data_IF_824428267780
#
_entry.id   IF_824428267780
#
_cell.length_a   1.000
_cell.length_b   1.000
_cell.length_c   1.000
_cell.angle_alpha   90.00
_cell.angle_beta   90.00
_cell.angle_gamma   90.00
#
_symmetry.space_group_name_H-M   'P 1'
#
loop_
_entity.id
_entity.type
_entity.pdbx_description
1 polymer ?
#
# COMPACT_ATOMS: atom_id res chain seq x y z
N UNK A 1 -41.43 -8.98 -18.04
CA UNK A 1 -40.88 -7.71 -18.15
C UNK A 1 -40.59 -6.77 -17.05
N UNK A 2 -40.57 -7.61 -15.65
CA UNK A 2 -40.20 -6.62 -14.50
C UNK A 2 -38.42 -7.57 -14.03
N UNK A 3 -37.99 -8.75 -14.77
CA UNK A 3 -36.82 -9.17 -14.61
C UNK A 3 -35.68 -8.73 -15.28
N UNK A 4 -35.85 -7.32 -16.06
CA UNK A 4 -34.48 -6.75 -16.41
C UNK A 4 -34.27 -5.13 -15.46
N UNK A 5 -35.09 -4.99 -14.52
CA UNK A 5 -34.61 -3.83 -13.77
C UNK A 5 -34.39 -4.32 -12.43
N UNK A 6 -34.71 -5.62 -12.14
CA UNK A 6 -34.45 -6.45 -11.20
C UNK A 6 -32.58 -6.65 -10.99
N UNK A 7 -32.38 -7.47 -12.26
CA UNK A 7 -31.21 -8.18 -12.64
C UNK A 7 -30.51 -6.72 -12.73
N UNK A 8 -30.55 -5.62 -13.02
CA UNK A 8 -29.63 -4.47 -13.34
C UNK A 8 -29.48 -3.80 -11.81
N UNK A 9 -30.31 -3.62 -11.05
CA UNK A 9 -30.12 -3.55 -9.59
C UNK A 9 -29.33 -4.27 -8.66
N UNK A 10 -29.71 -5.58 -8.81
CA UNK A 10 -28.27 -6.54 -8.32
C UNK A 10 -26.57 -6.19 -8.74
N UNK A 11 -26.90 -6.17 -10.20
CA UNK A 11 -25.24 -5.94 -10.76
C UNK A 11 -24.57 -4.74 -10.22
N UNK A 12 -25.75 -3.80 -9.86
CA UNK A 12 -24.82 -2.22 -9.55
C UNK A 12 -24.61 -2.54 -7.69
N UNK A 13 -25.73 -3.63 -7.30
CA UNK A 13 -25.07 -3.77 -6.11
C UNK A 13 -24.04 -4.26 -5.55
N UNK A 14 -23.57 -5.59 -6.70
CA UNK A 14 -22.71 -6.06 -6.72
C UNK A 14 -21.05 -5.44 -6.41
N UNK A 15 -21.41 -4.37 -7.83
CA UNK A 15 -20.32 -3.52 -8.02
C UNK A 15 -19.87 -2.85 -7.11
N UNK A 16 -20.90 -2.39 -6.43
CA UNK A 16 -20.72 -1.54 -5.41
C UNK A 16 -19.87 -2.19 -3.90
N UNK A 17 -20.61 -3.37 -3.40
CA UNK A 17 -20.23 -3.90 -2.72
C UNK A 17 -18.36 -4.48 -2.58
N UNK A 18 -17.87 -4.49 -4.00
CA UNK A 18 -16.84 -4.70 -4.64
C UNK A 18 -15.87 -3.71 -4.45
N UNK A 19 -16.40 -3.02 -4.63
CA UNK A 19 -15.86 -1.22 -4.41
C UNK A 19 -15.23 -1.35 -3.32
N UNK A 20 -16.16 -1.12 -2.73
CA UNK A 20 -16.65 -1.25 -0.75
C UNK A 20 -15.29 -1.89 -0.20
N UNK A 21 -15.40 -3.00 -0.72
CA UNK A 21 -14.21 -4.03 0.19
C UNK A 21 -12.62 -3.48 -0.58
N UNK A 22 -12.76 -3.44 -1.50
CA UNK A 22 -11.36 -2.40 -2.54
C UNK A 22 -10.80 -1.31 -1.50
N UNK A 23 -11.81 -0.51 -1.35
CA UNK A 23 -11.73 0.73 -0.52
C UNK A 23 -11.45 0.27 0.83
N UNK A 24 -11.82 -0.97 1.60
CA UNK A 24 -11.07 -0.95 2.94
C UNK A 24 -10.06 -1.76 2.99
N UNK A 25 -9.74 -2.55 1.92
CA UNK A 25 -8.51 -2.99 1.49
C UNK A 25 -7.19 -2.43 1.00
N UNK A 26 -7.43 -1.20 0.45
CA UNK A 26 -6.71 -0.25 0.22
C UNK A 26 -6.68 0.73 1.46
N UNK A 27 -7.39 0.84 2.73
CA UNK A 27 -7.43 1.65 3.67
C UNK A 27 -6.60 0.97 4.55
N UNK A 28 -6.88 -0.51 4.56
CA UNK A 28 -6.03 -1.34 5.40
C UNK A 28 -4.14 -1.40 5.04
N UNK A 29 -3.78 -1.92 3.90
CA UNK A 29 -2.73 -1.96 3.54
C UNK A 29 -2.04 -0.43 2.76
N UNK A 30 -2.28 0.61 3.07
CA UNK A 30 -2.36 1.89 3.03
C UNK A 30 -1.51 2.47 4.81
N UNK A 31 -2.30 1.76 5.46
CA UNK A 31 -1.96 2.15 6.68
C UNK A 31 -0.93 1.46 7.57
N UNK A 32 -0.92 0.13 7.00
CA UNK A 32 0.18 -1.18 7.44
C UNK A 32 1.63 -0.54 6.69
N UNK A 33 1.41 -0.02 5.28
CA UNK A 33 2.73 0.09 4.79
C UNK A 33 3.27 1.53 5.50
N UNK A 34 2.15 1.98 5.66
CA UNK A 34 2.57 3.61 6.63
C UNK A 34 3.58 3.41 7.51
N UNK A 35 2.67 2.75 8.68
CA UNK A 35 3.35 2.37 9.91
C UNK A 35 4.47 2.02 9.82
N UNK A 36 4.55 0.86 9.07
CA UNK A 36 5.94 0.04 8.60
C UNK A 36 6.62 1.43 8.52
N UNK A 37 6.92 1.97 7.60
CA UNK A 37 7.93 3.04 6.87
C UNK A 37 7.97 4.08 7.66
N UNK A 38 7.18 4.28 8.91
CA UNK A 38 7.31 5.30 9.82
C UNK A 38 8.28 4.58 10.84
N UNK A 39 8.18 3.36 10.94
CA UNK A 39 9.15 2.26 12.18
C UNK A 39 10.21 2.19 11.10
N UNK A 40 10.43 2.10 9.83
CA UNK A 40 11.37 1.62 9.74
C UNK A 40 12.81 2.44 9.10
N UNK A 41 12.04 3.96 8.50
CA UNK A 41 12.97 4.86 8.46
C UNK A 41 13.36 5.70 9.74
N UNK A 42 13.41 5.85 10.61
CA UNK A 42 14.67 6.21 11.90
C UNK A 42 15.87 4.97 11.99
N UNK A 43 15.50 3.74 12.34
CA UNK A 43 16.14 2.51 11.85
C UNK A 43 17.26 2.71 10.54
N UNK A 44 16.84 3.29 9.29
CA UNK A 44 17.80 3.33 8.41
C UNK A 44 18.55 4.88 8.41
N UNK A 45 18.16 5.78 8.69
CA UNK A 45 18.46 6.89 9.18
C UNK A 45 19.73 6.72 10.42
N UNK A 46 19.51 5.53 11.27
CA UNK A 46 20.29 5.95 12.66
C UNK A 46 21.90 5.35 11.46
N UNK A 47 23.22 6.40 11.56
CA UNK A 47 24.29 6.43 11.41
C UNK A 47 24.77 6.28 12.19
N UNK A 48 25.03 5.96 13.84
CA UNK A 48 25.54 6.33 14.38
C UNK A 48 26.69 4.96 14.72
N UNK A 49 28.08 5.30 14.74
CA UNK A 49 29.42 4.38 14.63
C UNK A 49 29.08 3.52 15.81
N UNK A 50 28.68 2.31 15.65
CA UNK A 50 28.99 1.26 16.65
C UNK A 50 30.12 1.30 17.56
N UNK A 51 30.27 1.15 19.19
CA UNK A 51 31.33 1.00 19.98
C UNK A 51 32.30 -0.01 19.25
N UNK A 52 31.65 -0.96 18.60
CA UNK A 52 32.31 -2.25 18.65
C UNK A 52 32.75 -2.61 17.31
N UNK A 53 33.39 -3.14 16.51
CA UNK A 53 33.59 -3.73 15.08
C UNK A 53 32.80 -4.98 15.07
N UNK A 54 32.24 -5.63 16.08
CA UNK A 54 31.50 -7.08 15.87
C UNK A 54 29.95 -6.36 15.82
N UNK A 55 29.90 -5.16 16.63
CA UNK A 55 28.39 -4.57 16.22
C UNK A 55 28.07 -3.88 15.46
N UNK A 56 29.12 -3.36 14.62
CA UNK A 56 29.51 -2.48 13.39
C UNK A 56 28.76 -3.86 12.21
N UNK A 57 29.41 -5.10 11.94
CA UNK A 57 28.93 -6.18 11.64
C UNK A 57 28.01 -6.74 11.50
N UNK A 58 27.08 -7.00 12.97
CA UNK A 58 25.61 -7.23 13.09
C UNK A 58 24.90 -6.23 12.67
N UNK A 59 25.39 -5.09 13.07
CA UNK A 59 23.94 -3.58 11.74
C UNK A 59 24.15 -3.89 10.55
N UNK A 60 24.99 -4.46 10.01
CA UNK A 60 25.57 -4.37 8.26
C UNK A 60 24.80 -5.85 8.08
N UNK A 61 24.43 -6.74 9.17
CA UNK A 61 23.82 -8.19 8.32
C UNK A 61 22.46 -8.20 8.84
N UNK A 62 21.98 -7.26 9.16
CA UNK A 62 20.65 -7.05 9.60
C UNK A 62 20.52 -6.02 8.68
N UNK A 63 21.01 -4.89 8.13
CA UNK A 63 20.88 -4.65 7.10
C UNK A 63 20.78 -5.21 5.88
N UNK A 64 21.43 -6.28 5.70
CA UNK A 64 21.60 -7.28 4.28
C UNK A 64 20.31 -8.13 4.26
N UNK A 65 20.33 -8.45 5.82
CA UNK A 65 18.49 -9.36 5.59
C UNK A 65 17.21 -8.37 5.33
N UNK A 66 17.20 -7.35 6.06
CA UNK A 66 16.09 -6.38 5.93
C UNK A 66 15.74 -6.21 4.23
N UNK A 67 17.23 -5.92 3.42
CA UNK A 67 16.95 -5.48 1.71
C UNK A 67 16.74 -6.89 1.52
N UNK A 68 16.93 -8.14 1.87
CA UNK A 68 16.76 -9.73 1.09
C UNK A 68 15.26 -10.07 1.04
N UNK A 69 14.68 -9.95 2.80
CA UNK A 69 13.62 -10.78 3.04
C UNK A 69 12.88 -9.60 3.50
N UNK A 70 13.02 -8.31 4.48
CA UNK A 70 11.93 -7.49 4.73
C UNK A 70 11.19 -6.39 3.51
N UNK A 71 12.35 -5.98 2.78
CA UNK A 71 11.77 -4.83 1.98
C UNK A 71 11.55 -5.90 0.74
N UNK A 72 11.53 -6.58 0.11
CA UNK A 72 10.59 -7.39 -1.11
C UNK A 72 9.25 -7.27 -0.70
N UNK A 73 8.90 -7.59 0.15
CA UNK A 73 7.05 -7.88 0.40
C UNK A 73 6.85 -6.71 0.73
N UNK A 74 7.51 -5.57 1.23
CA UNK A 74 6.77 -3.86 1.26
C UNK A 74 6.70 -3.53 0.21
N UNK A 75 7.64 -3.72 -0.73
CA UNK A 75 7.40 -3.43 -2.35
C UNK A 75 6.22 -4.06 -3.08
N UNK A 76 6.04 -4.95 -2.63
CA UNK A 76 4.62 -5.78 -3.39
C UNK A 76 3.84 -5.27 -3.03
N UNK A 77 3.25 -4.79 -1.40
CA UNK A 77 2.32 -4.44 -0.56
C UNK A 77 2.60 -3.17 -1.36
N UNK A 78 2.95 -2.61 -1.54
CA UNK A 78 2.97 -1.10 -2.40
C UNK A 78 2.39 -0.71 -3.92
N UNK A 79 2.73 -2.17 -4.61
CA UNK A 79 2.37 -2.46 -6.12
C UNK A 79 0.69 -3.12 -6.08
N UNK A 80 0.59 -3.54 -5.16
CA UNK A 80 -0.61 -3.98 -4.92
C UNK A 80 -1.67 -2.75 -4.84
N UNK A 81 -1.49 -2.21 -3.63
CA UNK A 81 -2.08 -0.72 -2.89
C UNK A 81 -1.82 0.05 -5.15
N UNK A 82 -0.73 0.56 -5.02
CA UNK A 82 -0.89 0.88 -6.99
C UNK A 82 -1.99 0.51 -8.08
N UNK A 83 -2.16 -0.95 -7.44
CA UNK A 83 -3.34 -1.94 -8.51
C UNK A 83 -4.24 -1.80 -8.14
N UNK A 84 -4.49 -1.99 -6.98
CA UNK A 84 -5.83 -1.51 -6.42
C UNK A 84 -6.59 -0.14 -6.65
N UNK A 85 -5.53 0.51 -6.76
CA UNK A 85 -6.38 2.21 -6.78
C UNK A 85 -6.57 2.40 -8.23
N UNK A 86 -5.70 1.94 -9.35
CA UNK A 86 -5.96 1.95 -10.50
C UNK A 86 -7.42 1.34 -11.19
N UNK A 87 -7.62 0.04 -10.25
CA UNK A 87 -8.77 -0.80 -10.91
C UNK A 87 -10.00 0.19 -9.80
N UNK A 88 -9.93 0.70 -9.02
CA UNK A 88 -10.89 1.55 -7.93
C UNK A 88 -11.52 2.39 -9.05
N UNK A 89 -10.03 3.41 -9.34
CA UNK A 89 -10.29 4.56 -10.53
C UNK A 89 -11.14 3.88 -12.17
N UNK A 90 -10.65 2.91 -12.30
CA UNK A 90 -11.49 1.94 -13.57
C UNK A 90 -12.97 1.97 -13.04
N UNK A 91 -12.85 1.03 -12.32
CA UNK A 91 -14.31 0.83 -12.01
C UNK A 91 -15.70 2.07 -12.18
N UNK A 92 -14.95 3.02 -11.29
CA UNK A 92 -15.49 4.29 -10.76
C UNK A 92 -15.72 5.19 -11.87
N UNK A 93 -14.92 5.29 -13.06
CA UNK A 93 -14.86 5.77 -14.04
C UNK A 93 -15.46 5.07 -15.33
N UNK A 94 -15.55 3.77 -15.14
CA UNK A 94 -16.79 2.84 -15.98
C UNK A 94 -18.55 3.25 -15.74
N UNK A 95 -18.20 3.19 -14.75
CA UNK A 95 -20.22 3.69 -13.67
C UNK A 95 -20.07 4.96 -13.32
N UNK A 96 -19.74 5.81 -13.97
CA UNK A 96 -20.32 7.40 -13.97
C UNK A 96 -19.93 7.61 -12.37
N UNK A 97 -19.38 7.28 -11.77
CA UNK A 97 -19.27 7.60 -10.13
C UNK A 97 -17.88 8.50 -9.93
N UNK A 98 -18.06 9.40 -8.79
CA UNK A 98 -16.55 10.06 -8.57
C UNK A 98 -15.27 9.21 -7.82
N UNK A 99 -14.15 9.74 -8.70
CA UNK A 99 -12.76 8.88 -8.42
C UNK A 99 -12.86 8.82 -6.91
N UNK A 100 -12.33 7.83 -6.75
CA UNK A 100 -11.53 7.05 -5.24
C UNK A 100 -11.01 8.41 -4.79
N UNK A 101 -11.00 8.91 -3.50
CA UNK A 101 -10.14 9.71 -3.11
C UNK A 101 -9.56 8.91 -1.74
N UNK A 102 -8.19 8.51 -1.64
CA UNK A 102 -8.06 7.88 -0.01
C UNK A 102 -7.66 8.83 0.72
N UNK A 103 -7.84 8.65 1.76
CA UNK A 103 -7.79 9.72 3.23
C UNK A 103 -6.54 10.38 2.90
N UNK A 104 -6.11 11.86 3.46
CA UNK A 104 -4.94 13.15 3.21
C UNK A 104 -3.86 12.20 3.93
N UNK A 105 -2.31 11.93 3.26
CA UNK A 105 -1.43 11.18 3.71
C UNK A 105 -1.35 9.77 3.53
N UNK A 106 -2.47 8.88 2.76
CA UNK A 106 -2.94 7.60 2.60
C UNK A 106 -2.31 7.35 1.06
N UNK A 107 -2.56 8.85 0.32
CA UNK A 107 -1.32 8.43 -1.47
C UNK A 107 -0.29 7.92 -0.87
N UNK A 108 -0.40 6.54 -1.57
CA UNK A 108 1.50 6.16 -1.33
C UNK A 108 1.99 6.95 -2.93
N UNK A 109 1.83 7.36 -3.96
CA UNK A 109 2.73 8.07 -5.14
C UNK A 109 3.64 8.83 -4.43
N UNK A 110 3.66 9.47 -2.95
CA UNK A 110 4.70 10.39 -2.31
C UNK A 110 5.62 9.40 -1.83
N UNK A 111 5.47 8.87 -0.83
CA UNK A 111 6.39 8.17 0.33
C UNK A 111 7.40 7.28 -0.79
N UNK A 112 7.57 7.34 -2.02
CA UNK A 112 8.58 6.73 -2.73
C UNK A 112 9.78 6.86 -2.87
N UNK A 113 10.24 8.02 -1.95
CA UNK A 113 11.55 8.64 -2.46
C UNK A 113 12.54 7.79 -1.57
N UNK A 114 12.25 7.16 -0.19
CA UNK A 114 13.64 7.67 0.77
C UNK A 114 13.70 5.77 0.79
N UNK A 115 12.45 5.11 1.31
CA UNK A 115 12.85 4.01 1.86
C UNK A 115 12.96 2.61 0.72
N UNK A 116 12.74 2.62 -0.37
CA UNK A 116 12.61 1.78 -1.35
C UNK A 116 13.76 1.80 -2.57
N UNK A 117 14.71 3.22 -2.55
CA UNK A 117 15.21 3.41 -3.79
C UNK A 117 17.13 3.07 -2.40
N UNK A 118 17.30 2.99 -1.52
CA UNK A 118 18.29 3.12 -0.75
C UNK A 118 18.64 1.18 -1.19
#
# INVERSE_FOLDING_TARGET
MAETAANRICKVLAVNQENEHLMEDYEKLASDLLEWIKRTIPWLEDRDPQKTIQEMQQKLEDFRDYRRVHKPPKVQEKCQLEINFNTLQTKLRLSNRPAFMPSEGKMVSVSNGVCLKQ
#
